data_IF_505813071481
#
_entry.id   IF_505813071481
#
_cell.length_a   1.000
_cell.length_b   1.000
_cell.length_c   1.000
_cell.angle_alpha   90.00
_cell.angle_beta   90.00
_cell.angle_gamma   90.00
#
_symmetry.space_group_name_H-M   'P 1'
#
loop_
_entity.id
_entity.type
_entity.pdbx_description
1 polymer ?
#
# COMPACT_ATOMS: atom_id res chain seq x y z
N UNK A 1 -8.81 51.13 -70.00
CA UNK A 1 -8.49 49.76 -69.77
C UNK A 1 -7.47 49.57 -68.29
N UNK A 2 -8.36 49.85 -67.20
CA UNK A 2 -7.88 49.90 -65.96
C UNK A 2 -6.98 48.80 -65.34
N UNK A 3 -5.69 48.61 -65.05
CA UNK A 3 -5.49 47.51 -64.07
C UNK A 3 -5.84 48.07 -62.83
N UNK A 4 -6.23 47.32 -61.65
CA UNK A 4 -6.39 47.32 -60.41
C UNK A 4 -5.19 46.90 -59.77
N UNK A 5 -4.44 47.51 -59.21
CA UNK A 5 -3.27 46.89 -58.45
C UNK A 5 -3.84 46.70 -56.84
N UNK A 6 -3.65 45.55 -56.23
CA UNK A 6 -4.35 45.36 -54.78
C UNK A 6 -3.59 45.74 -53.97
N UNK A 7 -3.38 46.31 -53.16
CA UNK A 7 -2.19 46.85 -52.25
C UNK A 7 -2.33 45.79 -51.28
N UNK A 8 -0.87 45.73 -50.61
CA UNK A 8 -0.97 44.96 -49.82
C UNK A 8 -1.38 44.90 -48.36
N UNK A 9 -2.01 43.94 -47.65
CA UNK A 9 -2.98 44.10 -46.17
C UNK A 9 -1.70 44.11 -45.29
N UNK A 10 -1.65 45.46 -44.68
CA UNK A 10 -0.32 45.39 -42.99
C UNK A 10 -0.88 45.50 -42.34
N UNK A 11 -0.50 43.91 -41.60
CA UNK A 11 -0.86 43.53 -40.06
C UNK A 11 -0.80 44.91 -38.98
N UNK A 12 -1.30 44.96 -38.53
CA UNK A 12 -0.72 45.52 -37.25
C UNK A 12 -1.08 44.76 -36.01
N UNK A 13 0.03 45.49 -35.19
CA UNK A 13 0.04 45.07 -33.69
C UNK A 13 1.21 44.07 -33.39
N UNK A 14 2.27 44.94 -33.28
CA UNK A 14 3.38 44.82 -32.14
C UNK A 14 2.84 44.38 -30.92
N UNK A 15 3.19 43.04 -30.19
CA UNK A 15 2.04 42.71 -28.88
C UNK A 15 3.02 43.92 -27.77
N UNK A 16 2.41 44.37 -27.03
CA UNK A 16 2.62 45.33 -25.96
C UNK A 16 3.54 43.86 -24.73
N UNK A 17 4.62 44.65 -24.54
CA UNK A 17 5.98 44.20 -23.67
C UNK A 17 5.48 43.97 -21.94
N UNK A 18 4.78 42.48 -21.87
CA UNK A 18 4.50 41.80 -20.49
C UNK A 18 4.89 42.35 -19.41
N UNK A 19 4.57 43.62 -18.86
CA UNK A 19 4.69 44.40 -17.52
C UNK A 19 4.50 43.29 -17.03
N UNK A 20 5.47 42.98 -15.89
CA UNK A 20 6.12 42.23 -14.85
C UNK A 20 4.70 42.11 -13.75
N UNK A 21 3.28 41.40 -13.19
CA UNK A 21 2.98 41.11 -12.79
C UNK A 21 2.82 40.51 -10.96
N UNK A 22 2.91 41.52 -9.91
CA UNK A 22 3.41 41.43 -9.18
C UNK A 22 3.51 40.01 -8.24
N UNK A 23 3.87 39.23 -7.88
CA UNK A 23 4.29 38.32 -7.10
C UNK A 23 2.58 37.34 -6.81
N UNK A 24 2.33 36.33 -7.55
CA UNK A 24 1.81 35.02 -6.82
C UNK A 24 2.70 34.42 -6.20
N UNK A 25 2.16 34.47 -4.90
CA UNK A 25 3.03 33.59 -3.64
C UNK A 25 3.20 32.28 -4.03
N UNK A 26 4.63 31.89 -4.22
CA UNK A 26 4.97 31.02 -4.97
C UNK A 26 4.66 29.28 -4.37
N UNK A 27 4.43 28.45 -5.48
CA UNK A 27 4.41 27.49 -5.42
C UNK A 27 5.52 26.53 -4.85
N UNK A 28 6.45 26.95 -4.08
CA UNK A 28 7.49 26.95 -3.56
C UNK A 28 7.61 26.08 -1.96
N UNK A 29 7.37 24.78 -2.22
CA UNK A 29 6.49 23.86 -1.08
C UNK A 29 6.37 22.37 -1.13
N UNK A 30 7.38 21.68 -2.02
CA UNK A 30 6.99 20.70 -1.92
C UNK A 30 8.74 20.20 -2.04
N UNK A 31 9.64 20.69 -1.96
CA UNK A 31 10.74 20.54 -1.39
C UNK A 31 11.21 20.57 0.54
N UNK A 32 11.15 19.54 0.89
CA UNK A 32 11.98 18.79 2.24
C UNK A 32 11.03 19.38 3.51
N UNK A 33 9.67 19.21 3.96
CA UNK A 33 9.53 19.22 5.17
C UNK A 33 9.94 18.56 6.15
N UNK A 34 11.11 18.44 7.20
CA UNK A 34 12.34 17.94 7.84
C UNK A 34 11.26 16.89 7.93
N UNK A 35 12.20 15.63 8.19
CA UNK A 35 11.39 14.03 8.56
C UNK A 35 11.01 14.02 9.77
N UNK A 36 9.82 14.68 9.98
CA UNK A 36 8.54 14.34 11.26
C UNK A 36 8.41 13.22 11.44
N UNK A 37 9.09 12.88 12.26
CA UNK A 37 8.41 11.62 13.25
C UNK A 37 7.09 11.37 12.88
N UNK A 38 6.78 9.90 13.10
CA UNK A 38 4.85 9.65 12.95
C UNK A 38 3.98 10.09 13.77
N UNK A 39 5.39 10.20 15.24
CA UNK A 39 4.38 10.78 16.80
C UNK A 39 3.79 12.37 16.15
N UNK A 40 5.01 13.02 16.09
CA UNK A 40 4.83 14.59 15.89
C UNK A 40 3.79 14.93 14.16
N UNK A 41 3.67 13.76 13.16
CA UNK A 41 2.41 14.00 12.40
C UNK A 41 1.30 13.44 12.67
N UNK A 42 1.19 13.02 13.97
CA UNK A 42 -0.07 12.56 14.19
C UNK A 42 -0.52 13.42 15.28
N UNK A 43 0.65 14.14 16.27
CA UNK A 43 0.21 15.50 16.98
C UNK A 43 -0.16 16.83 16.10
N UNK A 44 0.18 16.97 15.10
CA UNK A 44 -0.04 17.98 14.28
C UNK A 44 -1.45 17.72 13.33
N UNK A 45 -1.91 16.54 12.64
CA UNK A 45 -3.10 15.84 12.39
C UNK A 45 -4.08 16.25 13.58
N UNK A 46 -3.68 15.65 15.19
CA UNK A 46 -4.52 15.86 16.11
C UNK A 46 -5.23 17.62 16.44
N UNK A 47 -4.31 18.32 15.66
CA UNK A 47 -4.13 20.21 15.81
C UNK A 47 -4.96 20.28 14.41
N UNK A 48 -5.46 19.86 13.17
CA UNK A 48 -6.26 19.65 12.00
C UNK A 48 -5.45 20.01 11.18
N UNK A 49 -3.87 19.52 11.03
CA UNK A 49 -3.13 19.53 9.65
C UNK A 49 -3.46 18.24 8.95
N UNK A 50 -4.41 18.63 7.86
CA UNK A 50 -4.53 17.85 7.04
C UNK A 50 -3.42 17.29 6.09
N UNK A 51 -1.99 18.45 5.71
CA UNK A 51 -1.13 17.90 5.17
C UNK A 51 -0.05 16.90 6.16
N UNK A 52 -0.24 16.86 7.32
CA UNK A 52 0.56 15.89 8.44
C UNK A 52 -0.40 14.70 8.29
N UNK A 53 -1.19 14.36 8.19
CA UNK A 53 -2.24 13.03 8.13
C UNK A 53 -1.81 12.63 6.04
N UNK A 54 -2.18 13.56 5.10
CA UNK A 54 -1.01 13.14 3.98
C UNK A 54 -0.28 12.60 4.03
N UNK A 55 0.91 13.09 4.62
CA UNK A 55 2.17 12.45 4.52
C UNK A 55 2.59 10.89 5.61
N UNK A 56 1.84 10.35 6.53
CA UNK A 56 1.11 9.66 7.13
C UNK A 56 0.68 8.18 5.91
N UNK A 57 -0.25 9.07 5.38
CA UNK A 57 -1.31 7.95 3.93
C UNK A 57 0.05 7.92 2.95
N UNK A 58 0.78 8.89 2.74
CA UNK A 58 2.17 8.82 1.59
C UNK A 58 2.83 8.13 2.13
N UNK A 59 3.62 7.26 2.91
CA UNK A 59 4.40 6.48 3.86
C UNK A 59 3.96 5.18 3.86
N UNK A 60 2.84 5.02 4.70
CA UNK A 60 1.86 4.14 5.06
C UNK A 60 1.06 3.12 4.07
N UNK A 61 0.03 3.65 2.87
CA UNK A 61 0.17 3.54 1.95
C UNK A 61 0.49 2.03 0.79
N UNK A 62 1.43 2.10 0.52
CA UNK A 62 1.81 0.71 -0.26
C UNK A 62 2.54 -0.17 0.70
N UNK A 63 3.16 -0.16 1.71
CA UNK A 63 3.22 -0.69 2.82
C UNK A 63 2.13 -1.63 3.75
N UNK A 64 0.84 -0.93 4.09
CA UNK A 64 -0.42 -1.67 4.43
C UNK A 64 -0.98 -2.56 3.17
N UNK A 65 -1.23 -1.80 2.02
CA UNK A 65 -1.80 -2.47 1.10
C UNK A 65 -0.83 -3.88 0.63
N UNK A 66 0.11 -3.81 0.46
CA UNK A 66 1.52 -5.07 0.48
C UNK A 66 0.65 -5.88 1.38
N UNK A 67 0.82 -5.36 3.03
CA UNK A 67 0.54 -6.53 3.71
C UNK A 67 -0.63 -6.86 3.61
N UNK A 68 -1.85 -6.33 3.48
CA UNK A 68 -3.34 -6.63 3.45
C UNK A 68 -3.00 -7.74 2.07
N UNK A 69 -2.66 -7.12 1.31
CA UNK A 69 -2.95 -8.19 -0.08
C UNK A 69 -2.00 -9.71 0.22
N UNK A 70 -0.68 -9.81 0.60
CA UNK A 70 -0.50 -11.21 0.92
C UNK A 70 -1.19 -11.24 2.28
N UNK A 71 -2.11 -11.28 2.89
CA UNK A 71 -2.95 -11.78 3.56
C UNK A 71 -3.89 -12.16 3.02
N UNK A 72 -4.91 -11.82 2.70
CA UNK A 72 -6.01 -12.20 1.96
C UNK A 72 -6.24 -12.52 0.53
N UNK A 73 -5.03 -12.06 -0.47
CA UNK A 73 -4.87 -12.70 -2.07
C UNK A 73 -6.08 -12.33 -2.87
N UNK A 74 -5.99 -10.52 -2.54
CA UNK A 74 -7.37 -9.89 -3.40
C UNK A 74 -6.49 -8.84 -3.36
N UNK A 75 -6.50 -7.71 -4.57
CA UNK A 75 -5.59 -6.62 -4.36
C UNK A 75 -6.59 -5.67 -4.14
N UNK A 76 -7.49 -5.39 -5.40
CA UNK A 76 -8.76 -4.73 -4.92
C UNK A 76 -9.47 -4.56 -3.29
N UNK A 77 -9.32 -5.22 -2.82
CA UNK A 77 -10.12 -5.90 -1.76
C UNK A 77 -8.95 -5.37 -0.26
N UNK A 78 -7.54 -5.27 -0.81
CA UNK A 78 -6.59 -5.22 0.21
C UNK A 78 -6.16 -3.57 0.00
N UNK A 79 -6.45 -2.93 -0.92
CA UNK A 79 -7.03 -1.55 -0.81
C UNK A 79 -7.83 -0.65 -0.76
N UNK A 80 -8.93 -1.65 -0.42
CA UNK A 80 -10.47 -0.73 0.18
C UNK A 80 -9.60 -1.20 2.13
N UNK A 81 -9.43 -2.17 2.42
CA UNK A 81 -9.55 -2.57 3.64
C UNK A 81 -8.06 -1.70 3.85
N UNK A 82 -7.05 -0.85 3.07
CA UNK A 82 -5.72 0.13 3.34
C UNK A 82 -6.85 1.08 3.34
N UNK A 83 -7.22 1.50 3.02
CA UNK A 83 -8.09 2.64 2.73
C UNK A 83 -9.10 2.89 4.00
N UNK A 84 -9.44 1.88 4.51
CA UNK A 84 -10.49 1.75 5.81
C UNK A 84 -9.77 1.60 7.08
N UNK A 85 -8.54 1.36 7.16
CA UNK A 85 -7.43 1.54 7.77
C UNK A 85 -7.06 2.84 8.38
N UNK A 86 -6.68 3.75 7.37
CA UNK A 86 -6.51 5.33 7.33
C UNK A 86 -7.77 5.85 8.05
N UNK A 87 -9.06 5.69 7.23
CA UNK A 87 -9.93 6.45 7.92
C UNK A 87 -10.26 6.04 9.92
N UNK A 88 -9.71 4.75 10.14
CA UNK A 88 -9.76 4.10 11.40
C UNK A 88 -8.81 4.90 12.42
N UNK A 89 -8.15 5.70 11.31
CA UNK A 89 -6.39 6.30 12.01
C UNK A 89 -6.78 7.58 12.38
N UNK A 90 -7.35 8.19 11.09
CA UNK A 90 -7.56 9.50 11.54
C UNK A 90 -9.11 9.73 12.39
N UNK A 91 -9.70 8.75 12.56
CA UNK A 91 -11.13 9.20 13.27
C UNK A 91 -10.79 8.93 14.94
N UNK A 92 -9.89 8.03 15.04
CA UNK A 92 -9.28 7.58 16.96
C UNK A 92 -7.83 8.19 16.75
N UNK A 93 -7.32 9.11 16.40
CA UNK A 93 -6.01 10.10 16.32
C UNK A 93 -5.92 11.13 17.85
N UNK A 94 -7.30 11.12 18.38
CA UNK A 94 -7.19 11.73 19.84
C UNK A 94 -7.08 10.63 20.30
N UNK A 95 -7.50 9.10 20.23
CA UNK A 95 -7.26 8.11 21.49
C UNK A 95 -6.32 7.47 21.35
N UNK A 96 -5.01 7.87 20.32
CA UNK A 96 -3.97 7.48 19.57
C UNK A 96 -3.21 8.10 21.24
N UNK A 97 -2.50 6.67 22.04
CA UNK A 97 -1.69 6.74 22.61
C UNK A 97 -0.27 6.17 22.10
N UNK A 98 0.62 6.87 22.27
CA UNK A 98 2.11 6.38 21.99
C UNK A 98 2.68 5.32 23.29
N UNK A 99 2.24 4.16 23.13
CA UNK A 99 2.62 3.09 24.08
C UNK A 99 3.07 2.00 23.45
N UNK A 100 3.26 2.04 21.92
CA UNK A 100 4.01 1.36 20.50
C UNK A 100 4.66 2.28 19.76
N UNK A 101 5.09 1.86 18.95
CA UNK A 101 5.83 2.43 17.17
C UNK A 101 4.08 3.26 16.86
N UNK A 102 3.80 3.97 16.63
CA UNK A 102 2.63 4.20 14.97
C UNK A 102 2.29 2.93 14.05
N UNK A 103 3.48 2.75 13.25
CA UNK A 103 3.87 1.99 12.65
C UNK A 103 3.33 0.47 13.42
N UNK A 104 3.54 -0.33 14.43
CA UNK A 104 3.01 -1.47 15.29
C UNK A 104 0.91 -1.05 15.49
N UNK A 105 0.65 0.62 15.89
CA UNK A 105 -0.43 0.42 15.83
C UNK A 105 -1.13 0.91 14.51
N UNK A 106 -0.60 1.35 13.50
CA UNK A 106 -1.67 1.19 12.12
C UNK A 106 -1.54 -0.62 11.75
N UNK A 107 -0.86 -1.19 11.61
CA UNK A 107 -0.50 -2.72 11.36
C UNK A 107 -1.05 -3.42 12.26
N UNK A 108 -1.39 -3.47 13.59
CA UNK A 108 -2.27 -3.86 14.42
C UNK A 108 -3.61 -3.33 13.61
N UNK A 109 -4.20 -2.20 13.27
CA UNK A 109 -5.60 -1.96 12.16
C UNK A 109 -5.94 -2.77 11.37
N UNK A 110 -4.81 -2.48 10.06
CA UNK A 110 -4.70 -3.51 9.02
C UNK A 110 -5.06 -4.78 9.32
N UNK A 111 -4.34 -5.69 9.94
CA UNK A 111 -4.17 -6.85 10.44
C UNK A 111 -5.59 -7.49 10.97
N UNK A 112 -6.27 -6.75 11.93
CA UNK A 112 -7.74 -7.38 12.56
C UNK A 112 -8.87 -6.62 10.85
N UNK A 113 -8.53 -5.96 10.32
CA UNK A 113 -9.38 -5.79 9.24
C UNK A 113 -9.51 -7.17 8.55
N UNK A 114 -7.71 -7.61 7.56
CA UNK A 114 -7.53 -8.59 6.73
C UNK A 114 -8.31 -10.21 7.73
N UNK A 115 -8.46 -10.04 8.88
CA UNK A 115 -8.31 -11.42 9.30
C UNK A 115 -10.12 -11.19 9.60
N UNK A 116 -11.00 -9.63 9.76
CA UNK A 116 -12.24 -10.04 9.66
C UNK A 116 -12.63 -10.36 8.43
N UNK A 117 -12.08 -10.10 7.29
CA UNK A 117 -11.99 -10.43 6.03
C UNK A 117 -12.19 -11.86 5.45
N UNK A 118 -10.94 -12.35 6.01
CA UNK A 118 -10.62 -13.88 6.06
C UNK A 118 -11.79 -14.63 6.10
N UNK A 119 -12.83 -13.99 7.52
CA UNK A 119 -13.21 -15.06 8.56
C UNK A 119 -14.65 -14.86 7.58
N UNK A 120 -14.89 -13.78 7.17
CA UNK A 120 -16.33 -13.15 6.17
C UNK A 120 -16.51 -13.98 5.10
N UNK A 121 -15.14 -14.43 4.41
CA UNK A 121 -14.95 -15.26 3.11
C UNK A 121 -15.39 -16.83 3.76
N UNK A 122 -14.51 -17.04 4.75
CA UNK A 122 -14.80 -18.40 5.33
C UNK A 122 -16.14 -18.46 5.49
N UNK A 123 -17.12 -17.87 5.95
CA UNK A 123 -18.24 -18.17 6.39
C UNK A 123 -19.69 -17.76 5.25
N UNK A 124 -18.80 -17.27 4.22
CA UNK A 124 -19.80 -17.35 3.06
C UNK A 124 -19.63 -18.20 1.96
N UNK A 125 -18.25 -19.10 2.48
CA UNK A 125 -17.88 -20.49 1.44
C UNK A 125 -19.07 -21.68 2.51
N UNK A 126 -18.77 -21.60 3.66
CA UNK A 126 -19.81 -22.51 4.42
C UNK A 126 -21.22 -22.85 3.86
N UNK A 127 -21.61 -21.41 3.48
CA UNK A 127 -23.23 -20.96 3.50
C UNK A 127 -23.58 -21.56 1.70
N UNK A 128 -23.87 -22.77 1.59
CA UNK A 128 -24.61 -23.01 0.06
C UNK A 128 -25.93 -22.38 0.00
N UNK A 129 -25.34 -21.01 -0.69
CA UNK A 129 -26.24 -19.97 -1.57
C UNK A 129 -26.47 -21.20 -2.30
N UNK A 130 -27.61 -21.37 -3.24
CA UNK A 130 -28.02 -21.36 -4.54
C UNK A 130 -26.77 -20.30 -5.25
N UNK A 131 -26.49 -20.99 -6.48
CA UNK A 131 -25.33 -20.17 -6.85
C UNK A 131 -26.24 -20.07 -8.30
N UNK A 132 -26.79 -19.18 -8.42
CA UNK A 132 -27.58 -18.35 -9.67
C UNK A 132 -26.31 -17.11 -10.13
N UNK A 133 -25.30 -17.65 -10.99
CA UNK A 133 -24.38 -16.51 -11.32
C UNK A 133 -23.24 -16.42 -10.58
N UNK A 134 -22.24 -16.84 -10.79
CA UNK A 134 -21.05 -16.48 -10.52
C UNK A 134 -19.53 -17.11 -11.19
N UNK A 135 -20.19 -17.81 -12.68
CA UNK A 135 -18.20 -17.14 -13.57
C UNK A 135 -17.59 -16.12 -12.88
N UNK A 136 -16.95 -15.90 -11.88
CA UNK A 136 -15.72 -14.67 -11.77
C UNK A 136 -14.33 -15.74 -12.46
N UNK A 137 -14.10 -16.00 -13.67
CA UNK A 137 -12.96 -15.91 -14.00
C UNK A 137 -11.95 -15.22 -13.18
N UNK A 138 -11.32 -15.39 -12.21
CA UNK A 138 -10.38 -14.73 -11.45
C UNK A 138 -9.32 -13.72 -12.54
N UNK A 139 -9.61 -12.61 -12.67
CA UNK A 139 -8.51 -11.84 -14.24
C UNK A 139 -7.21 -12.01 -13.27
N UNK A 140 -6.08 -12.41 -13.65
CA UNK A 140 -4.66 -12.43 -13.16
C UNK A 140 -4.68 -11.11 -13.01
N UNK A 141 -5.12 -9.97 -12.15
CA UNK A 141 -4.72 -8.62 -12.51
C UNK A 141 -2.88 -8.35 -11.81
N UNK A 142 -2.17 -8.22 -12.69
CA UNK A 142 -0.61 -8.44 -13.12
C UNK A 142 -0.31 -7.21 -11.75
N UNK A 143 -0.24 -6.72 -11.10
CA UNK A 143 0.36 -6.29 -9.86
C UNK A 143 1.78 -5.72 -10.28
N UNK A 144 1.91 -4.88 -11.25
CA UNK A 144 2.71 -4.44 -11.65
C UNK A 144 3.93 -3.55 -10.21
N UNK A 145 4.18 -3.82 -9.39
CA UNK A 145 5.25 -3.35 -8.14
C UNK A 145 6.46 -2.45 -9.08
N UNK A 146 6.63 -1.86 -9.05
CA UNK A 146 7.75 -0.77 -9.66
C UNK A 146 8.92 -1.38 -9.17
N UNK A 147 9.98 -1.74 -9.83
CA UNK A 147 11.17 -2.61 -9.85
C UNK A 147 11.79 -1.66 -10.78
N UNK A 148 12.97 -0.94 -10.34
CA UNK A 148 13.92 0.22 -10.94
C UNK A 148 15.09 -0.82 -11.42
N UNK A 149 14.99 -2.27 -11.22
CA UNK A 149 16.19 -3.34 -11.82
C UNK A 149 16.22 -3.23 -13.76
N UNK A 150 16.91 -2.64 -13.84
CA UNK A 150 17.30 -2.83 -15.58
C UNK A 150 18.22 -3.93 -15.71
N UNK A 151 17.31 -5.31 -15.90
CA UNK A 151 17.54 -6.77 -15.77
C UNK A 151 17.64 -6.91 -17.39
N UNK A 152 18.04 -7.68 -18.26
CA UNK A 152 18.47 -8.17 -19.01
C UNK A 152 17.15 -9.25 -19.33
N UNK A 153 16.03 -8.77 -20.26
CA UNK A 153 14.39 -9.47 -20.19
C UNK A 153 14.07 -10.95 -20.01
N UNK A 154 15.25 -12.24 -20.24
CA UNK A 154 15.47 -13.12 -19.95
C UNK A 154 15.94 -13.44 -18.27
N UNK A 155 16.30 -12.36 -17.76
CA UNK A 155 16.72 -12.35 -16.51
C UNK A 155 15.71 -12.02 -15.44
N UNK A 156 15.10 -10.86 -15.62
CA UNK A 156 13.72 -10.45 -15.35
C UNK A 156 12.13 -11.34 -15.44
N UNK A 157 12.32 -12.20 -16.62
CA UNK A 157 11.55 -12.99 -16.44
C UNK A 157 10.93 -13.92 -15.29
N UNK A 158 12.91 -14.58 -15.44
CA UNK A 158 12.83 -15.43 -14.08
C UNK A 158 12.56 -15.06 -12.68
N UNK A 159 12.87 -13.67 -13.03
CA UNK A 159 12.93 -13.41 -11.44
C UNK A 159 11.55 -12.82 -11.50
N UNK A 160 10.66 -12.60 -12.08
CA UNK A 160 9.26 -12.51 -11.75
C UNK A 160 8.57 -13.91 -11.38
N UNK A 161 8.84 -14.96 -12.35
CA UNK A 161 8.00 -16.26 -11.94
C UNK A 161 8.60 -16.54 -11.05
N UNK A 162 10.11 -16.38 -9.89
CA UNK A 162 10.25 -16.74 -8.56
C UNK A 162 9.65 -15.92 -7.62
N UNK A 163 9.20 -14.49 -7.82
CA UNK A 163 8.46 -13.55 -7.15
C UNK A 163 6.81 -14.36 -7.26
N UNK A 164 6.39 -14.59 -8.09
CA UNK A 164 4.96 -15.26 -8.32
C UNK A 164 4.78 -16.22 -7.75
N UNK A 165 6.14 -17.32 -7.65
CA UNK A 165 6.02 -18.39 -6.99
C UNK A 165 5.81 -18.43 -5.45
N UNK A 166 6.99 -17.16 -4.88
CA UNK A 166 6.93 -16.51 -3.21
C UNK A 166 6.01 -16.92 -3.00
N UNK A 167 4.84 -15.68 -3.88
CA UNK A 167 3.99 -15.43 -3.35
C UNK A 167 3.11 -16.09 -3.27
N UNK A 168 2.70 -16.60 -4.21
CA UNK A 168 1.93 -17.79 -4.54
C UNK A 168 1.87 -18.83 -3.12
N UNK A 169 3.25 -19.43 -2.53
CA UNK A 169 3.98 -20.40 -1.53
C UNK A 169 3.30 -19.89 -0.44
N UNK A 170 3.64 -18.10 -0.01
CA UNK A 170 3.12 -17.28 1.28
C UNK A 170 1.72 -17.56 1.17
N UNK A 171 0.18 -16.86 0.37
CA UNK A 171 -0.70 -17.10 0.30
C UNK A 171 -1.24 -18.81 0.64
N UNK A 172 -0.63 -19.88 0.33
CA UNK A 172 -1.28 -20.72 0.43
C UNK A 172 -0.64 -21.51 1.74
N UNK A 173 -0.10 -20.58 3.22
CA UNK A 173 0.11 -20.77 4.50
C UNK A 173 -0.78 -20.26 5.28
N UNK A 174 -1.32 -21.34 6.26
CA UNK A 174 -2.18 -20.96 7.27
C UNK A 174 -2.13 -19.69 7.65
N UNK A 175 -3.01 -18.82 7.86
CA UNK A 175 -2.77 -17.61 8.30
C UNK A 175 -2.27 -17.18 9.55
N UNK A 176 -2.56 -17.88 10.56
CA UNK A 176 -1.76 -18.19 11.64
C UNK A 176 -0.59 -17.95 11.48
N UNK A 177 0.19 -18.53 10.24
CA UNK A 177 1.85 -18.82 10.14
C UNK A 177 2.14 -17.75 9.18
N UNK A 178 0.84 -17.13 8.30
CA UNK A 178 1.34 -16.47 7.51
C UNK A 178 1.58 -14.82 7.76
N UNK A 179 0.82 -14.53 8.74
CA UNK A 179 0.77 -13.42 9.55
C UNK A 179 2.10 -12.59 10.32
N UNK A 180 2.79 -13.35 11.77
CA UNK A 180 4.12 -13.38 11.60
C UNK A 180 5.52 -13.46 10.99
N UNK A 181 5.28 -14.45 9.54
CA UNK A 181 6.10 -14.32 8.62
C UNK A 181 6.17 -12.69 7.93
N UNK A 182 5.21 -12.63 7.25
CA UNK A 182 4.66 -11.46 6.75
C UNK A 182 5.89 -10.26 7.28
N UNK A 183 4.64 -9.99 8.64
CA UNK A 183 5.23 -9.05 9.62
C UNK A 183 6.94 -9.31 9.40
N UNK A 184 7.80 -10.46 9.79
CA UNK A 184 8.80 -10.34 10.65
C UNK A 184 9.75 -10.22 9.03
N UNK A 185 9.85 -11.08 7.49
CA UNK A 185 10.62 -11.43 7.06
C UNK A 185 10.12 -10.32 5.51
N UNK A 186 8.77 -9.71 5.70
CA UNK A 186 8.78 -8.69 4.66
C UNK A 186 8.73 -7.25 5.10
N UNK A 187 7.92 -7.35 6.19
CA UNK A 187 7.87 -5.58 7.30
C UNK A 187 9.28 -5.32 7.75
N UNK A 188 10.03 -6.29 8.01
CA UNK A 188 11.09 -6.31 9.26
C UNK A 188 10.60 -5.98 10.01
N UNK A 189 9.58 -6.06 11.13
CA UNK A 189 8.92 -6.14 12.13
C UNK A 189 9.81 -6.79 13.30
N UNK A 190 10.11 -6.37 14.40
CA UNK A 190 10.79 -6.71 15.57
C UNK A 190 9.63 -8.16 16.15
N UNK A 191 10.49 -8.64 16.68
CA UNK A 191 9.56 -9.98 17.58
C UNK A 191 8.70 -9.39 18.54
N UNK A 192 9.23 -8.30 19.14
CA UNK A 192 8.18 -7.76 20.16
C UNK A 192 7.14 -6.53 19.43
N UNK A 193 7.22 -6.04 18.04
CA UNK A 193 6.25 -5.70 17.70
C UNK A 193 5.46 -6.29 16.32
N UNK A 194 5.91 -7.55 16.76
CA UNK A 194 4.88 -8.18 15.99
C UNK A 194 3.66 -8.99 17.18
N UNK A 195 4.33 -9.22 18.36
CA UNK A 195 3.80 -9.59 19.69
C UNK A 195 2.66 -8.80 19.86
N UNK A 196 2.94 -7.14 19.41
CA UNK A 196 1.86 -6.31 20.15
C UNK A 196 0.94 -6.50 18.66
N UNK A 197 1.16 -6.61 17.25
CA UNK A 197 -0.18 -6.55 16.27
C UNK A 197 -0.44 -7.48 16.64
N UNK A 198 -0.24 -8.70 16.73
CA UNK A 198 -1.12 -9.99 16.69
C UNK A 198 -1.36 -10.13 18.13
N UNK A 199 -1.18 -9.33 19.06
CA UNK A 199 -2.10 -9.63 20.48
C UNK A 199 -2.07 -11.39 21.22
N UNK A 200 -0.04 -11.46 20.50
CA UNK A 200 0.47 -12.89 21.06
C UNK A 200 1.44 -13.41 22.13
N UNK A 201 2.14 -13.89 22.67
CA UNK A 201 3.25 -13.90 23.57
C UNK A 201 4.59 -13.93 22.58
N UNK A 202 5.72 -13.31 22.85
CA UNK A 202 6.70 -13.62 21.40
C UNK A 202 7.15 -14.96 21.33
N UNK A 203 7.72 -15.49 22.44
CA UNK A 203 7.63 -16.96 22.12
C UNK A 203 6.86 -17.48 21.69
N UNK A 204 5.08 -17.20 21.14
CA UNK A 204 4.70 -17.72 20.07
C UNK A 204 4.76 -16.98 19.04
N UNK A 205 5.06 -15.91 18.77
CA UNK A 205 5.38 -15.51 17.64
C UNK A 205 6.86 -16.20 17.04
N UNK A 206 7.68 -15.72 17.87
CA UNK A 206 9.22 -16.91 17.44
C UNK A 206 8.68 -18.59 16.71
N UNK A 207 8.04 -19.15 17.98
CA UNK A 207 7.96 -20.19 17.04
C UNK A 207 7.35 -20.90 15.37
N UNK A 208 5.76 -19.38 15.62
CA UNK A 208 4.87 -19.35 14.69
C UNK A 208 6.45 -19.44 13.17
N UNK A 209 6.71 -18.45 13.14
CA UNK A 209 8.20 -17.67 12.33
C UNK A 209 8.62 -19.05 11.67
N UNK A 210 9.16 -19.69 12.79
CA UNK A 210 9.94 -20.46 12.76
C UNK A 210 9.11 -22.03 11.98
N UNK A 211 8.22 -21.76 12.34
CA UNK A 211 6.87 -23.06 11.62
C UNK A 211 6.73 -22.62 9.86
N UNK A 212 6.32 -21.60 10.05
CA UNK A 212 5.88 -20.81 8.82
C UNK A 212 7.33 -20.69 7.95
N UNK A 213 8.47 -20.72 8.48
CA UNK A 213 9.82 -20.64 7.22
C UNK A 213 9.93 -22.10 6.79
N UNK A 214 9.47 -22.99 7.82
CA UNK A 214 9.83 -24.62 7.34
C UNK A 214 8.44 -25.08 6.02
N UNK A 215 7.62 -24.63 6.79
CA UNK A 215 6.51 -24.81 5.92
C UNK A 215 6.07 -23.87 4.61
N UNK A 216 7.27 -22.94 4.13
CA UNK A 216 7.14 -21.99 3.23
C UNK A 216 8.01 -23.35 2.40
N UNK A 217 9.65 -23.42 3.55
CA UNK A 217 11.08 -23.94 2.28
C UNK A 217 10.03 -25.03 1.79
N UNK A 218 9.14 -25.98 2.54
CA UNK A 218 8.48 -27.21 1.52
C UNK A 218 7.71 -27.48 0.53
N UNK A 219 7.54 -26.42 0.16
CA UNK A 219 5.96 -25.57 -0.75
C UNK A 219 7.13 -25.11 -1.85
N UNK A 220 8.47 -24.27 -1.57
CA UNK A 220 9.17 -23.89 -2.83
C UNK A 220 10.05 -24.85 -3.41
N UNK A 221 10.35 -26.20 -2.54
CA UNK A 221 10.38 -26.90 -3.26
C UNK A 221 10.01 -27.75 -4.04
N UNK A 222 8.14 -27.76 -3.85
CA UNK A 222 7.50 -28.16 -4.87
C UNK A 222 7.20 -27.52 -6.15
N UNK A 223 7.56 -26.39 -6.24
CA UNK A 223 7.43 -25.32 -7.27
C UNK A 223 8.49 -25.18 -8.07
N UNK A 224 9.82 -25.17 -7.47
CA UNK A 224 10.86 -24.79 -8.10
C UNK A 224 11.57 -26.21 -8.68
#
# INVERSE_FOLDING_TARGET
MAKEEADPVTLPGTMPEMAEMPGMPGMTGMAGMPEMDDHSLLAATRSGDEVAFQEIVRRYRNPITNYVYRMIDDYDRAVDIAQETFVRVYMNVDRYQATFSFSTYIYRIAHNLAITELRQRKRRRLIPLPTFFSDKESEEVEVDLPDEANFPADEALIADERRRAVTTAIASLPEKYRAPLVLCDLEEKTYEEISAVLDLPTGTVKSRINRARNLLREKLRELL
#
